data_IF_860801010564
#
_entry.id   IF_860801010564
#
_cell.length_a   1.000
_cell.length_b   1.000
_cell.length_c   1.000
_cell.angle_alpha   90.00
_cell.angle_beta   90.00
_cell.angle_gamma   90.00
#
_symmetry.space_group_name_H-M   'P 1'
#
loop_
_entity.id
_entity.type
_entity.pdbx_description
1 polymer ?
#
# COMPACT_ATOMS: atom_id res chain seq x y z
N UNK A 1 -19.30 -11.08 8.15
CA UNK A 1 -19.00 -11.41 7.44
C UNK A 1 -20.08 -12.91 6.91
N UNK A 2 -21.17 -12.30 6.10
CA UNK A 2 -22.13 -13.73 5.17
C UNK A 2 -21.61 -15.00 4.90
N UNK A 3 -22.13 -16.61 5.02
CA UNK A 3 -21.50 -17.49 4.39
C UNK A 3 -21.50 -16.98 2.54
N UNK A 4 -21.96 -16.42 2.46
CA UNK A 4 -22.36 -16.09 0.79
C UNK A 4 -20.59 -15.83 0.72
N UNK A 5 -20.01 -14.51 1.64
CA UNK A 5 -19.20 -13.66 1.55
C UNK A 5 -17.98 -14.52 1.53
N UNK A 6 -18.15 -15.66 1.85
CA UNK A 6 -16.93 -17.15 2.21
C UNK A 6 -16.58 -17.38 0.97
N UNK A 7 -17.54 -17.78 -0.05
CA UNK A 7 -17.45 -18.83 -1.19
C UNK A 7 -17.32 -17.68 -2.62
N UNK A 8 -17.72 -16.15 -2.44
CA UNK A 8 -17.43 -15.86 -3.71
C UNK A 8 -16.49 -14.87 -3.97
N UNK A 9 -16.09 -15.07 -4.86
CA UNK A 9 -14.11 -14.55 -5.36
C UNK A 9 -14.24 -13.33 -5.75
N UNK A 10 -14.55 -12.18 -5.32
CA UNK A 10 -14.59 -10.67 -5.22
C UNK A 10 -13.69 -10.10 -5.87
N UNK A 11 -13.45 -9.67 -6.48
CA UNK A 11 -12.10 -9.17 -7.78
C UNK A 11 -10.95 -7.80 -6.38
N UNK A 12 -12.17 -7.42 -5.07
CA UNK A 12 -11.08 -7.21 -3.97
C UNK A 12 -10.49 -7.63 -3.13
N UNK A 13 -10.86 -8.71 -2.97
CA UNK A 13 -10.39 -9.70 -2.29
C UNK A 13 -9.11 -10.56 -2.93
N UNK A 14 -9.72 -11.15 -4.47
CA UNK A 14 -8.27 -11.62 -4.97
C UNK A 14 -7.24 -10.55 -5.08
N UNK A 15 -7.61 -9.10 -5.27
CA UNK A 15 -6.63 -8.19 -5.02
C UNK A 15 -5.67 -8.26 -3.90
N UNK A 16 -6.70 -7.85 -3.13
CA UNK A 16 -5.76 -7.65 -1.87
C UNK A 16 -4.89 -9.75 -1.46
N UNK A 17 -5.63 -10.69 -2.01
CA UNK A 17 -4.20 -11.52 -1.68
C UNK A 17 -3.19 -11.64 -2.74
N UNK A 18 -3.45 -11.24 -3.69
CA UNK A 18 -2.68 -10.92 -4.75
C UNK A 18 -1.48 -10.26 -4.67
N UNK A 19 -2.04 -9.03 -3.85
CA UNK A 19 -1.23 -7.82 -3.41
C UNK A 19 -0.08 -8.89 -1.94
N UNK A 20 -1.03 -9.60 -1.35
CA UNK A 20 -0.42 -9.56 -0.01
C UNK A 20 0.93 -11.26 -0.06
N UNK A 21 0.49 -11.63 -1.60
CA UNK A 21 1.57 -12.61 -2.01
C UNK A 21 2.64 -12.31 -2.68
N UNK A 22 2.35 -10.82 -3.39
CA UNK A 22 3.79 -10.09 -3.72
C UNK A 22 4.66 -9.40 -2.91
N UNK A 23 4.03 -8.93 -1.79
CA UNK A 23 5.04 -8.67 -0.50
C UNK A 23 5.74 -9.83 -0.12
N UNK A 24 4.70 -10.86 0.34
CA UNK A 24 5.87 -12.06 1.06
C UNK A 24 6.64 -12.49 0.25
N UNK A 25 6.70 -12.50 -1.55
CA UNK A 25 7.59 -13.22 -2.32
C UNK A 25 8.84 -12.33 -2.45
N UNK A 26 8.49 -10.86 -2.21
CA UNK A 26 9.99 -9.63 -1.82
C UNK A 26 10.49 -9.49 -0.94
N UNK A 27 9.99 -10.70 0.28
CA UNK A 27 10.61 -10.64 1.48
C UNK A 27 10.81 -9.63 2.31
N UNK A 28 9.95 -8.54 2.02
CA UNK A 28 9.68 -7.27 2.33
C UNK A 28 10.19 -7.25 4.11
N UNK A 29 10.78 -6.25 4.81
CA UNK A 29 10.77 -6.21 6.26
C UNK A 29 10.09 -4.76 6.64
N UNK A 30 9.91 -4.85 8.20
CA UNK A 30 9.47 -3.23 8.84
C UNK A 30 10.44 -3.24 10.61
N UNK A 31 10.65 -2.16 10.48
CA UNK A 31 11.01 -2.19 11.84
C UNK A 31 9.72 -1.71 12.62
N UNK A 32 9.74 -2.57 13.87
CA UNK A 32 8.22 -1.81 14.92
C UNK A 32 8.54 -0.15 15.26
N UNK A 33 8.80 0.85 14.85
CA UNK A 33 8.77 2.04 15.02
C UNK A 33 9.77 2.84 13.99
N UNK A 34 9.76 4.55 13.70
CA UNK A 34 10.24 5.14 13.12
C UNK A 34 10.89 4.59 11.68
N UNK A 35 9.46 4.68 11.04
CA UNK A 35 9.31 4.00 9.68
C UNK A 35 8.98 5.29 8.80
N UNK A 36 9.07 5.47 7.55
CA UNK A 36 8.25 6.06 6.63
C UNK A 36 8.44 5.35 5.38
N UNK A 37 6.62 4.79 4.73
CA UNK A 37 6.25 3.93 3.99
C UNK A 37 6.14 5.15 3.20
N UNK A 38 5.90 5.19 2.13
CA UNK A 38 5.65 5.86 1.01
C UNK A 38 5.05 4.84 -0.48
N UNK A 39 3.49 4.73 -0.71
CA UNK A 39 3.36 4.51 -1.50
C UNK A 39 3.30 5.47 -2.99
N UNK A 40 3.59 4.69 -3.98
CA UNK A 40 3.55 5.08 -5.03
C UNK A 40 2.14 4.50 -5.91
N UNK A 41 1.55 5.47 -6.12
CA UNK A 41 0.23 4.83 -6.77
C UNK A 41 0.49 5.39 -8.40
N UNK A 42 -0.07 4.14 -9.04
CA UNK A 42 0.32 4.12 -10.63
C UNK A 42 -1.00 5.30 -11.20
N UNK A 43 -0.35 6.45 -11.92
CA UNK A 43 -1.17 7.36 -12.43
C UNK A 43 -2.06 6.76 -13.79
N UNK A 44 -3.00 7.24 -13.49
CA UNK A 44 -4.15 6.24 -14.86
C UNK A 44 -3.85 6.52 -16.24
N UNK A 45 -3.43 5.49 -17.05
CA UNK A 45 -3.40 5.56 -18.19
C UNK A 45 -4.03 6.53 -19.40
N UNK A 46 -5.31 6.84 -18.78
CA UNK A 46 -6.26 7.89 -19.30
C UNK A 46 -6.55 9.07 -19.29
N UNK A 47 -5.21 9.35 -17.99
CA UNK A 47 -4.82 11.18 -18.23
C UNK A 47 -3.89 11.34 -19.03
N UNK A 48 -4.23 12.57 -19.75
CA UNK A 48 -3.25 13.30 -20.32
C UNK A 48 -1.49 13.46 -19.72
N UNK A 49 -0.47 13.28 -20.66
CA UNK A 49 0.58 13.81 -20.15
C UNK A 49 0.77 14.74 -19.55
N UNK A 50 0.01 15.95 -20.06
CA UNK A 50 -0.25 17.49 -19.16
C UNK A 50 0.01 16.84 -17.47
N UNK A 51 -1.54 16.03 -17.38
CA UNK A 51 -1.69 15.85 -16.01
C UNK A 51 -0.86 15.03 -15.29
N UNK A 52 -0.90 13.87 -16.12
CA UNK A 52 0.22 12.84 -15.54
C UNK A 52 1.60 13.36 -15.20
N UNK A 53 2.48 14.24 -16.06
CA UNK A 53 3.69 15.11 -15.43
C UNK A 53 2.90 16.15 -14.26
N UNK A 54 1.98 16.79 -14.04
CA UNK A 54 1.41 18.10 -13.25
C UNK A 54 1.31 17.19 -11.86
N UNK A 55 1.14 15.79 -12.25
CA UNK A 55 0.58 15.21 -10.86
C UNK A 55 1.39 14.46 -10.48
N UNK A 56 2.34 14.29 -11.01
CA UNK A 56 3.91 13.04 -10.56
C UNK A 56 4.36 13.60 -9.32
N UNK A 57 4.42 12.75 -8.24
CA UNK A 57 5.06 13.05 -6.96
C UNK A 57 4.05 13.93 -6.01
N UNK A 58 2.79 14.72 -6.85
CA UNK A 58 1.91 14.80 -5.68
C UNK A 58 0.99 14.13 -4.62
N UNK A 59 0.61 14.49 -3.30
CA UNK A 59 -0.21 13.47 -2.98
C UNK A 59 -1.59 12.91 -3.40
N UNK A 60 -1.81 11.57 -3.32
CA UNK A 60 -3.08 10.87 -3.89
C UNK A 60 -4.27 10.85 -2.63
N UNK A 61 -5.03 11.95 -3.05
CA UNK A 61 -6.23 11.68 -2.53
C UNK A 61 -7.43 10.88 -2.83
N UNK A 62 -7.12 9.78 -3.83
CA UNK A 62 -8.11 9.20 -4.19
C UNK A 62 -8.08 7.86 -3.41
N UNK A 63 -9.18 6.64 -3.27
CA UNK A 63 -8.90 4.99 -3.00
C UNK A 63 -7.91 4.24 -3.70
N UNK A 64 -7.20 3.74 -3.11
CA UNK A 64 -7.42 2.86 -2.21
C UNK A 64 -6.98 3.90 -0.64
N UNK A 65 -7.37 3.83 0.62
CA UNK A 65 -7.28 4.76 1.79
C UNK A 65 -5.74 4.41 2.17
N UNK A 66 -5.08 5.70 3.10
CA UNK A 66 -4.30 5.45 3.55
C UNK A 66 -4.03 4.39 4.69
N UNK A 67 -5.13 4.26 5.13
CA UNK A 67 -5.22 3.27 6.10
C UNK A 67 -5.52 1.96 5.91
N UNK A 68 -5.79 1.78 4.90
CA UNK A 68 -6.18 0.51 4.06
C UNK A 68 -4.69 -0.17 3.35
N UNK A 69 -4.18 0.79 2.48
CA UNK A 69 -2.78 0.49 2.22
C UNK A 69 -1.80 -0.13 3.63
N UNK A 70 -1.74 0.98 4.32
CA UNK A 70 -0.88 0.62 5.81
C UNK A 70 -1.44 -1.03 6.26
N UNK A 71 -2.59 -0.81 6.70
CA UNK A 71 -2.82 -2.45 7.07
C UNK A 71 -2.80 -3.70 6.17
N UNK A 72 -2.87 -3.34 4.91
CA UNK A 72 -2.71 -4.36 4.25
C UNK A 72 -1.02 -4.36 3.74
N UNK A 73 0.09 -4.06 3.74
CA UNK A 73 1.38 -4.15 4.10
C UNK A 73 1.72 -4.90 5.63
N UNK A 74 1.33 -4.00 6.76
CA UNK A 74 1.23 -4.95 7.75
C UNK A 74 0.75 -6.20 8.28
N UNK A 75 -0.40 -6.30 7.48
CA UNK A 75 -0.99 -7.56 7.85
C UNK A 75 -0.16 -8.83 6.52
N UNK A 76 0.23 -8.38 5.89
CA UNK A 76 1.10 -8.67 5.04
C UNK A 76 2.78 -9.27 5.42
N UNK A 77 3.50 -8.36 6.24
CA UNK A 77 4.37 -8.36 6.78
C UNK A 77 4.32 -9.31 8.16
N UNK A 78 3.94 -8.62 8.91
CA UNK A 78 3.96 -9.49 10.45
C UNK A 78 2.80 -10.79 10.69
N UNK A 79 3.01 -11.79 11.03
CA UNK A 79 1.82 -12.48 11.24
C UNK A 79 1.24 -11.87 12.70
N UNK A 80 1.67 -10.88 13.61
CA UNK A 80 1.23 -10.32 14.47
C UNK A 80 1.44 -8.63 14.53
N UNK A 81 0.67 -7.90 14.01
CA UNK A 81 1.09 -6.37 13.91
C UNK A 81 1.08 -5.40 15.41
N UNK A 82 0.48 -6.56 16.56
CA UNK A 82 0.44 -5.17 17.33
C UNK A 82 1.59 -4.79 17.93
N UNK A 83 2.51 -5.40 17.81
CA UNK A 83 4.17 -4.58 17.98
C UNK A 83 4.60 -3.60 17.54
N UNK A 84 3.74 -3.29 16.54
CA UNK A 84 3.77 -2.03 15.58
C UNK A 84 3.26 -1.18 15.94
N UNK A 85 3.93 -0.11 16.87
CA UNK A 85 3.14 1.15 17.86
C UNK A 85 3.12 2.49 16.85
N UNK A 86 4.62 2.96 16.21
CA UNK A 86 4.97 3.88 15.91
C UNK A 86 5.22 3.77 13.68
N UNK A 87 4.79 4.62 13.39
CA UNK A 87 4.88 4.50 11.81
C UNK A 87 4.73 5.85 11.06
N UNK A 88 5.24 5.75 9.95
CA UNK A 88 4.70 7.26 9.35
C UNK A 88 4.68 6.85 7.62
N UNK A 89 3.10 7.09 7.24
CA UNK A 89 2.34 6.73 5.54
C UNK A 89 2.32 7.91 5.45
N UNK A 90 2.70 8.06 3.82
CA UNK A 90 2.21 8.64 2.92
C UNK A 90 2.45 7.84 1.69
N UNK A 91 1.00 8.72 0.36
CA UNK A 91 0.45 7.99 -0.55
C UNK A 91 0.80 9.15 -1.75
N UNK A 92 1.57 8.80 -2.59
CA UNK A 92 1.74 9.93 -3.56
C UNK A 92 1.04 9.19 -5.23
N UNK A 93 1.44 9.74 -6.36
CA UNK A 93 1.21 9.77 -7.60
C UNK A 93 2.37 9.36 -8.13
N UNK A 94 2.74 8.29 -9.06
CA UNK A 94 4.00 8.01 -9.83
C UNK A 94 3.95 6.97 -10.83
N UNK A 95 4.56 7.65 -11.64
CA UNK A 95 4.50 6.11 -13.40
C UNK A 95 4.14 5.16 -12.49
N UNK A 96 5.51 4.62 -11.79
CA UNK A 96 4.65 3.04 -11.68
C UNK A 96 4.41 2.88 -10.32
N UNK A 97 3.39 1.94 -9.88
CA UNK A 97 3.37 1.47 -8.35
C UNK A 97 4.88 0.68 -7.85
N UNK A 98 4.82 1.42 -6.46
CA UNK A 98 6.22 1.16 -6.03
C UNK A 98 5.89 1.36 -4.36
N UNK A 99 5.82 0.86 -3.34
CA UNK A 99 6.36 0.44 -1.86
C UNK A 99 8.00 1.18 -1.71
N UNK A 100 8.13 2.11 -0.98
CA UNK A 100 9.40 2.88 -0.66
C UNK A 100 9.58 2.79 1.11
N UNK A 101 10.37 2.32 1.89
CA UNK A 101 10.29 2.30 2.94
C UNK A 101 11.66 2.76 3.20
N UNK A 102 11.30 3.45 4.36
CA UNK A 102 12.63 4.38 4.84
C UNK A 102 12.73 4.12 6.66
N UNK A 103 14.15 3.78 7.34
CA UNK A 103 14.07 3.86 8.43
C UNK A 103 14.25 5.61 9.05
N UNK A 104 13.68 6.41 9.77
CA UNK A 104 13.72 7.54 10.00
C UNK A 104 14.84 7.28 11.59
N UNK A 105 15.57 8.08 12.02
CA UNK A 105 16.66 8.00 13.07
C UNK A 105 15.73 8.52 14.02
N UNK A 106 16.04 7.80 15.34
CA UNK A 106 14.83 8.10 16.64
C UNK A 106 15.82 9.70 17.13
#
# INVERSE_FOLDING_TARGET
MTQADRWRKRKPVLNYYAFKDEIRLNNITLPESHYHITFVLPMPPSWSKKKRTAMNGKPHQQKPDKDNLEKALLDAVFDDDSRVWDGRVTKVWGEKGQIIIRELDA
#
